data_IF_972532811771
#
_entry.id   IF_972532811771
#
_cell.length_a   1.000
_cell.length_b   1.000
_cell.length_c   1.000
_cell.angle_alpha   90.00
_cell.angle_beta   90.00
_cell.angle_gamma   90.00
#
_symmetry.space_group_name_H-M   'P 1'
#
loop_
_entity.id
_entity.type
_entity.pdbx_description
1 polymer ?
#
# COMPACT_ATOMS: atom_id res chain seq x y z
N UNK A 1 -4.55 -44.38 -53.28
CA UNK A 1 -3.62 -43.89 -53.17
C UNK A 1 -3.48 -42.82 -52.12
N UNK A 2 -2.78 -42.79 -51.19
CA UNK A 2 -2.21 -41.88 -50.68
C UNK A 2 -1.48 -40.61 -50.95
N UNK A 3 -1.46 -39.28 -50.77
CA UNK A 3 -0.97 -38.95 -49.43
C UNK A 3 -1.61 -38.35 -48.62
N UNK A 4 -1.52 -38.38 -47.31
CA UNK A 4 -1.41 -37.18 -45.94
C UNK A 4 -0.34 -36.38 -46.16
N UNK A 5 -0.50 -34.76 -45.91
CA UNK A 5 0.41 -34.29 -45.37
C UNK A 5 -0.05 -33.36 -44.22
N UNK A 6 0.67 -33.81 -43.12
CA UNK A 6 0.59 -33.70 -41.74
C UNK A 6 1.17 -32.11 -41.36
N UNK A 7 0.02 -31.56 -40.64
CA UNK A 7 -0.02 -29.91 -40.20
C UNK A 7 0.88 -30.29 -38.87
N UNK A 8 2.16 -29.70 -38.89
CA UNK A 8 2.92 -29.44 -37.27
C UNK A 8 2.54 -29.00 -36.19
N UNK A 9 1.90 -28.85 -35.24
CA UNK A 9 1.27 -28.37 -34.20
C UNK A 9 2.37 -27.43 -33.53
N UNK A 10 3.14 -26.45 -33.43
CA UNK A 10 3.82 -25.58 -32.79
C UNK A 10 3.12 -25.35 -31.51
N UNK A 11 2.98 -25.89 -30.68
CA UNK A 11 2.62 -25.55 -29.09
C UNK A 11 3.95 -25.01 -28.73
N UNK A 12 4.09 -23.61 -28.77
CA UNK A 12 4.83 -22.75 -28.02
C UNK A 12 4.32 -22.81 -26.78
N UNK A 13 4.96 -23.54 -25.27
CA UNK A 13 4.81 -23.87 -23.99
C UNK A 13 5.14 -22.02 -23.73
N UNK A 14 3.88 -21.34 -23.60
CA UNK A 14 4.04 -20.05 -22.94
C UNK A 14 3.90 -20.45 -21.66
N UNK A 15 5.15 -20.92 -21.07
CA UNK A 15 5.41 -20.82 -19.79
C UNK A 15 4.93 -19.67 -18.74
N UNK A 16 4.11 -19.86 -18.47
CA UNK A 16 3.46 -18.77 -17.55
C UNK A 16 4.14 -18.16 -16.04
N UNK A 17 5.50 -17.44 -16.44
CA UNK A 17 6.25 -17.30 -15.47
C UNK A 17 5.54 -16.61 -14.51
N UNK A 18 5.59 -16.85 -13.26
CA UNK A 18 5.13 -16.18 -11.77
C UNK A 18 5.43 -14.84 -11.95
N UNK A 19 4.82 -13.46 -12.51
CA UNK A 19 5.14 -12.65 -12.29
C UNK A 19 5.74 -11.96 -10.90
N UNK A 20 7.01 -12.13 -10.18
CA UNK A 20 7.70 -11.79 -9.48
C UNK A 20 7.64 -10.50 -9.18
N UNK A 21 7.50 -9.84 -8.21
CA UNK A 21 7.15 -8.62 -8.06
C UNK A 21 8.36 -7.61 -9.09
N UNK A 22 9.73 -8.72 -8.65
CA UNK A 22 10.52 -8.20 -9.54
C UNK A 22 10.80 -7.63 -11.04
N UNK A 23 9.58 -8.14 -11.80
CA UNK A 23 9.48 -7.47 -12.92
C UNK A 23 8.46 -5.96 -13.10
N UNK A 24 8.83 -5.33 -11.74
CA UNK A 24 8.40 -3.84 -12.18
C UNK A 24 9.56 -3.15 -11.55
N UNK A 25 10.87 -3.71 -11.46
CA UNK A 25 11.79 -3.28 -10.72
C UNK A 25 12.63 -3.69 -11.73
N UNK A 26 13.78 -2.45 -12.25
CA UNK A 26 15.08 -2.55 -12.42
C UNK A 26 15.91 -2.91 -11.52
N UNK A 27 16.83 -4.26 -12.06
CA UNK A 27 17.27 -5.10 -10.86
C UNK A 27 19.01 -4.61 -11.31
N UNK A 28 19.85 -3.94 -10.36
CA UNK A 28 21.16 -3.63 -10.82
C UNK A 28 22.02 -4.22 -9.55
N UNK A 29 23.36 -5.00 -9.83
CA UNK A 29 24.31 -5.58 -8.30
C UNK A 29 25.20 -4.95 -8.80
N UNK A 30 26.23 -4.30 -7.55
CA UNK A 30 27.49 -4.17 -7.85
C UNK A 30 28.19 -4.18 -6.52
N UNK A 31 29.33 -4.67 -6.38
CA UNK A 31 30.39 -4.61 -5.37
C UNK A 31 29.57 -4.89 -4.43
N UNK A 32 28.55 -6.63 -3.93
CA UNK A 32 27.78 -7.15 -3.40
C UNK A 32 26.59 -6.20 -2.91
N UNK A 33 26.38 -4.94 -3.41
CA UNK A 33 24.98 -3.95 -3.42
C UNK A 33 23.96 -4.48 -4.23
N UNK A 34 22.88 -4.51 -4.16
CA UNK A 34 21.78 -5.00 -4.86
C UNK A 34 20.91 -3.91 -4.96
N UNK A 35 20.71 -3.03 -6.44
CA UNK A 35 20.02 -1.99 -6.15
C UNK A 35 18.65 -2.03 -7.04
N UNK A 36 17.15 -1.88 -6.51
CA UNK A 36 15.91 -1.98 -7.10
C UNK A 36 15.51 -0.58 -7.77
N UNK A 37 15.42 0.05 -8.84
CA UNK A 37 14.61 0.79 -8.72
C UNK A 37 13.36 0.55 -9.42
N UNK A 38 12.28 1.19 -9.63
CA UNK A 38 10.52 1.06 -9.95
C UNK A 38 10.83 1.15 -12.13
N UNK A 39 9.87 0.61 -12.70
CA UNK A 39 9.85 1.08 -13.67
C UNK A 39 8.97 1.66 -14.09
N UNK A 40 9.27 2.75 -14.59
CA UNK A 40 8.34 3.87 -14.62
C UNK A 40 8.78 5.21 -13.91
N UNK A 41 9.66 5.34 -12.95
CA UNK A 41 9.86 6.61 -12.70
C UNK A 41 9.88 7.89 -13.07
N UNK A 42 8.93 8.65 -12.70
CA UNK A 42 8.92 9.74 -13.26
C UNK A 42 10.93 10.37 -13.50
N UNK A 43 11.29 10.73 -14.54
CA UNK A 43 12.47 12.03 -14.52
C UNK A 43 12.33 12.78 -13.31
N UNK A 44 13.61 12.48 -12.90
CA UNK A 44 14.05 13.85 -11.49
C UNK A 44 13.37 13.36 -10.57
N UNK A 45 13.09 12.09 -10.36
CA UNK A 45 12.55 11.40 -8.84
C UNK A 45 13.43 10.39 -8.76
N UNK A 46 13.26 9.62 -7.63
CA UNK A 46 14.03 8.70 -6.82
C UNK A 46 13.17 8.04 -6.32
N UNK A 47 12.92 6.70 -6.01
CA UNK A 47 13.14 5.69 -5.26
C UNK A 47 13.59 4.58 -5.22
N UNK A 48 14.78 4.41 -5.01
CA UNK A 48 16.00 2.79 -4.94
C UNK A 48 15.54 3.08 -3.78
N UNK A 49 15.53 1.33 -3.83
CA UNK A 49 15.57 0.31 -2.77
C UNK A 49 17.35 -0.78 -3.09
N UNK A 50 17.96 -0.03 -1.86
CA UNK A 50 19.75 -0.54 -1.53
C UNK A 50 19.45 -1.67 -0.74
N UNK A 51 19.68 -3.75 -1.54
CA UNK A 51 20.22 -4.69 -0.48
C UNK A 51 21.68 -4.52 -0.02
N UNK A 52 21.81 -4.63 1.14
CA UNK A 52 23.41 -5.25 1.45
C UNK A 52 23.13 -6.40 2.07
N UNK A 53 24.11 -7.38 1.97
CA UNK A 53 24.12 -8.79 2.81
C UNK A 53 24.13 -10.05 1.50
N UNK A 54 24.23 -11.17 2.45
CA UNK A 54 23.54 -11.03 3.86
C UNK A 54 25.53 -11.31 4.63
N UNK A 55 25.12 -10.63 5.71
CA UNK A 55 26.61 -11.18 6.37
C UNK A 55 26.31 -12.03 7.94
N UNK A 56 27.21 -12.43 8.16
CA UNK A 56 27.47 -13.20 9.44
C UNK A 56 28.09 -12.10 10.90
N UNK A 57 27.67 -11.68 11.64
CA UNK A 57 27.92 -10.82 12.94
C UNK A 57 28.03 -12.03 14.13
N UNK A 58 28.81 -12.30 14.55
CA UNK A 58 28.78 -12.91 16.17
C UNK A 58 28.44 -12.33 16.66
N UNK A 59 27.59 -12.86 17.82
CA UNK A 59 27.12 -12.00 19.11
C UNK A 59 27.09 -10.32 18.89
N UNK A 60 27.06 -9.93 17.77
CA UNK A 60 26.64 -8.33 17.74
C UNK A 60 24.68 -8.31 17.71
N UNK A 61 24.87 -7.07 18.81
CA UNK A 61 23.23 -6.71 19.11
C UNK A 61 23.03 -5.93 17.97
N UNK A 62 21.24 -6.69 16.94
CA UNK A 62 21.13 -6.47 15.97
C UNK A 62 20.48 -5.06 16.43
N UNK A 63 19.89 -4.62 17.04
CA UNK A 63 20.04 -3.34 17.10
C UNK A 63 21.20 -2.22 17.33
N UNK A 64 22.20 -2.06 17.53
CA UNK A 64 23.60 -1.56 17.74
C UNK A 64 23.82 -1.41 16.35
N UNK A 65 23.97 -2.51 15.54
CA UNK A 65 24.18 -3.20 14.33
C UNK A 65 23.61 -2.59 13.44
N UNK A 66 22.12 -2.02 13.48
CA UNK A 66 21.27 -1.55 12.15
C UNK A 66 21.73 0.14 12.82
N UNK A 67 21.71 0.62 13.72
CA UNK A 67 21.82 1.70 13.91
C UNK A 67 22.96 2.52 13.50
N UNK A 68 24.87 1.67 13.67
CA UNK A 68 25.71 2.07 13.12
C UNK A 68 26.35 1.69 12.06
N UNK A 69 25.43 0.84 11.09
CA UNK A 69 25.58 0.43 9.99
C UNK A 69 24.26 2.17 8.80
N UNK A 70 23.16 2.56 9.49
CA UNK A 70 22.28 3.22 8.90
C UNK A 70 23.59 4.28 9.63
N UNK A 71 23.81 5.20 10.31
CA UNK A 71 25.09 6.30 10.31
C UNK A 71 26.06 6.32 9.38
N UNK A 72 26.43 5.05 9.10
CA UNK A 72 28.03 4.80 8.36
C UNK A 72 26.88 5.01 6.84
N UNK A 73 26.26 4.63 6.15
CA UNK A 73 25.30 4.71 5.31
C UNK A 73 25.17 5.97 4.83
N UNK A 74 24.80 7.08 5.86
CA UNK A 74 24.05 8.17 6.29
C UNK A 74 25.31 9.55 5.33
N UNK A 75 26.72 8.75 6.06
CA UNK A 75 27.45 9.87 5.92
C UNK A 75 28.16 9.86 4.02
N UNK A 76 27.47 9.17 3.57
CA UNK A 76 27.84 8.95 2.23
C UNK A 76 26.47 9.73 1.28
N UNK A 77 25.72 10.12 2.50
CA UNK A 77 24.23 10.63 1.45
C UNK A 77 24.26 12.25 1.96
N UNK A 78 25.06 12.45 3.31
CA UNK A 78 25.27 14.48 3.68
C UNK A 78 24.75 14.09 4.63
N UNK A 79 24.80 15.20 5.56
CA UNK A 79 24.60 15.52 6.84
C UNK A 79 22.96 15.31 7.20
N UNK A 80 22.20 14.44 8.36
CA UNK A 80 21.05 14.40 8.45
C UNK A 80 20.63 15.51 8.74
N UNK A 81 19.42 15.80 8.53
CA UNK A 81 18.39 16.83 8.82
C UNK A 81 17.63 16.47 10.53
N UNK A 82 17.84 15.02 10.70
CA UNK A 82 16.89 14.75 12.03
C UNK A 82 18.23 14.40 13.24
N UNK A 83 17.93 14.24 13.94
CA UNK A 83 18.51 12.81 15.17
C UNK A 83 17.93 11.85 15.04
N UNK A 84 19.23 10.40 15.03
CA UNK A 84 18.87 9.29 14.85
C UNK A 84 18.25 8.88 16.07
N UNK A 85 16.42 7.99 15.51
CA UNK A 85 16.00 7.25 16.36
C UNK A 85 15.99 6.00 15.66
N UNK A 86 15.84 4.54 16.46
CA UNK A 86 15.92 3.81 15.97
C UNK A 86 14.86 2.87 16.88
N UNK A 87 13.07 2.43 15.90
CA UNK A 87 12.12 1.43 16.20
C UNK A 87 12.44 0.16 16.35
N UNK A 88 12.25 -0.66 17.06
CA UNK A 88 11.69 -1.79 16.68
C UNK A 88 10.64 -1.76 16.14
N UNK A 89 10.35 -3.13 15.19
CA UNK A 89 9.69 -3.87 13.98
C UNK A 89 9.71 -5.13 14.22
N UNK A 90 8.81 -5.76 15.23
CA UNK A 90 8.63 -6.84 15.32
C UNK A 90 10.03 -7.74 15.32
N UNK A 91 10.70 -8.38 14.59
CA UNK A 91 11.74 -8.74 14.44
C UNK A 91 12.82 -8.30 13.70
N UNK A 92 12.57 -7.11 13.49
CA UNK A 92 13.67 -6.18 12.28
C UNK A 92 13.44 -4.91 12.81
N UNK A 93 14.89 -4.00 12.87
CA UNK A 93 15.03 -2.50 13.58
C UNK A 93 15.15 -1.65 12.21
N UNK A 94 14.43 -0.01 12.57
CA UNK A 94 14.24 0.33 11.40
C UNK A 94 14.70 1.97 12.17
N UNK A 95 15.23 3.07 10.46
CA UNK A 95 15.32 4.21 11.23
C UNK A 95 15.30 4.87 9.72
N UNK A 96 14.57 6.17 9.68
CA UNK A 96 14.16 7.23 9.18
C UNK A 96 14.85 8.53 8.88
N UNK A 97 14.97 9.43 8.53
CA UNK A 97 15.99 10.34 8.65
C UNK A 97 15.61 11.12 6.70
N UNK A 98 16.07 11.94 7.06
CA UNK A 98 15.92 13.23 5.87
C UNK A 98 17.27 13.82 5.31
N UNK A 99 18.07 14.24 4.52
CA UNK A 99 18.97 14.49 4.15
C UNK A 99 18.95 15.81 3.13
N UNK A 100 19.63 16.81 2.48
CA UNK A 100 19.81 17.16 1.09
C UNK A 100 20.67 16.68 0.43
N UNK A 101 20.36 16.73 -0.83
CA UNK A 101 21.16 15.71 -1.91
C UNK A 101 22.17 16.82 -2.81
N UNK A 102 23.18 16.53 -3.55
CA UNK A 102 23.89 17.59 -4.43
C UNK A 102 23.16 18.74 -5.45
N UNK A 103 22.00 18.35 -5.38
CA UNK A 103 20.87 19.26 -6.30
C UNK A 103 20.37 20.45 -4.98
N UNK A 104 20.32 20.58 -3.97
CA UNK A 104 19.88 21.01 -3.22
C UNK A 104 18.27 20.53 -2.62
N UNK A 105 17.82 19.62 -3.28
CA UNK A 105 16.64 18.37 -2.91
C UNK A 105 16.65 17.90 -1.85
N UNK A 106 15.49 18.13 -0.88
CA UNK A 106 15.00 17.57 0.17
C UNK A 106 15.01 15.87 0.05
N UNK A 107 15.69 15.19 0.17
CA UNK A 107 15.09 13.70 0.12
C UNK A 107 14.98 13.07 1.29
N UNK A 108 14.28 11.66 1.40
CA UNK A 108 14.10 11.00 2.63
C UNK A 108 14.84 10.10 2.60
N UNK A 109 15.78 9.37 3.38
CA UNK A 109 15.97 7.97 3.41
C UNK A 109 15.46 6.92 4.87
N UNK A 110 15.37 5.55 4.22
CA UNK A 110 14.89 4.86 5.33
C UNK A 110 15.81 3.55 5.54
N UNK A 111 16.24 3.04 6.61
CA UNK A 111 17.05 2.04 6.96
C UNK A 111 16.03 1.32 7.27
N UNK A 112 16.32 -0.14 7.06
CA UNK A 112 15.93 -1.67 7.88
C UNK A 112 16.96 -2.46 7.72
N UNK A 113 16.87 -3.15 8.74
CA UNK A 113 17.89 -4.25 9.17
C UNK A 113 17.14 -5.55 10.29
N UNK A 114 17.77 -6.81 10.06
CA UNK A 114 17.28 -7.94 10.21
C UNK A 114 17.47 -8.95 10.24
N UNK A 115 17.44 -10.13 10.79
CA UNK A 115 18.30 -11.79 10.62
C UNK A 115 16.97 -12.50 9.23
N UNK A 116 18.01 -12.80 8.59
CA UNK A 116 17.46 -14.18 7.80
C UNK A 116 16.81 -15.51 8.22
N UNK A 117 16.10 -15.87 8.19
CA UNK A 117 15.64 -17.93 8.70
C UNK A 117 16.97 -18.41 8.77
N UNK A 118 18.01 -18.35 7.85
CA UNK A 118 19.61 -19.05 8.31
C UNK A 118 20.14 -17.95 9.51
N UNK A 119 19.79 -17.40 10.01
CA UNK A 119 20.21 -16.23 11.22
C UNK A 119 21.23 -15.51 10.76
N UNK A 120 21.53 -14.97 9.73
CA UNK A 120 22.23 -13.82 8.85
C UNK A 120 21.72 -12.82 9.18
N UNK A 121 22.56 -11.34 9.02
CA UNK A 121 22.06 -10.52 9.22
C UNK A 121 21.75 -10.38 7.99
N UNK A 122 20.65 -9.43 7.07
CA UNK A 122 20.60 -7.92 5.91
C UNK A 122 20.78 -6.42 6.61
N UNK A 123 20.59 -6.26 5.50
CA UNK A 123 20.62 -4.31 5.82
C UNK A 123 19.84 -4.07 4.64
N UNK A 124 18.95 -3.30 4.48
CA UNK A 124 18.13 -2.09 3.24
C UNK A 124 18.24 -0.58 3.11
N UNK A 125 18.54 0.03 2.44
CA UNK A 125 18.59 1.49 2.49
C UNK A 125 17.48 1.82 1.59
N UNK A 126 16.37 1.95 1.70
CA UNK A 126 15.55 2.88 0.87
C UNK A 126 15.71 4.45 0.63
N UNK A 127 15.97 4.51 -0.48
CA UNK A 127 16.09 6.95 -0.84
C UNK A 127 15.05 6.78 -2.22
N UNK A 128 14.38 7.75 -1.02
CA UNK A 128 13.04 8.63 -1.77
C UNK A 128 13.37 10.18 -1.95
N UNK A 129 13.11 10.82 -2.96
CA UNK A 129 12.18 11.64 -3.00
C UNK A 129 11.24 12.51 -2.00
N UNK A 130 11.14 13.19 -1.50
CA UNK A 130 9.72 14.06 -0.61
C UNK A 130 8.77 14.33 -1.41
N UNK A 131 8.36 13.71 -2.06
CA UNK A 131 7.11 13.80 -3.19
C UNK A 131 6.47 12.46 -2.48
N UNK A 132 5.41 12.88 -2.34
CA UNK A 132 4.07 11.87 -1.84
C UNK A 132 3.68 11.06 -2.71
N UNK A 133 3.74 11.27 -4.34
CA UNK A 133 2.98 10.56 -5.43
C UNK A 133 3.96 9.32 -5.64
N UNK A 134 5.23 9.66 -5.86
CA UNK A 134 6.50 8.56 -5.54
C UNK A 134 6.27 7.58 -4.45
N UNK A 135 6.27 8.26 -3.48
CA UNK A 135 6.17 7.34 -1.33
C UNK A 135 4.97 6.53 -2.13
N UNK A 136 3.75 6.77 -2.30
CA UNK A 136 2.18 6.08 -2.49
C UNK A 136 2.59 5.12 -3.80
N UNK A 137 3.40 5.67 -4.77
CA UNK A 137 2.99 4.69 -6.01
C UNK A 137 3.99 3.55 -5.99
N UNK A 138 4.95 3.49 -5.78
CA UNK A 138 5.90 2.31 -4.95
C UNK A 138 6.43 1.95 -3.84
N UNK A 139 5.78 2.45 -2.82
CA UNK A 139 5.80 2.61 -1.40
C UNK A 139 4.80 1.35 -1.21
N UNK A 140 3.98 0.96 -2.16
CA UNK A 140 2.58 -0.09 -1.94
C UNK A 140 3.56 -1.50 -2.62
N UNK A 141 4.64 -1.01 -3.28
CA UNK A 141 4.78 -2.60 -4.06
C UNK A 141 6.24 -3.09 -3.50
N UNK A 142 6.43 -2.27 -2.56
CA UNK A 142 7.88 -2.51 -1.36
C UNK A 142 7.87 -3.69 -0.49
N UNK A 143 5.83 -3.87 0.20
CA UNK A 143 6.19 -5.29 0.65
C UNK A 143 6.76 -6.62 -0.09
N UNK A 144 6.24 -6.40 -1.33
CA UNK A 144 5.88 -8.00 -2.58
C UNK A 144 8.16 -7.54 -2.92
N UNK A 145 8.48 -6.61 -3.32
CA UNK A 145 9.88 -5.99 -3.13
C UNK A 145 10.53 -7.20 -1.94
N UNK A 146 10.22 -6.53 -0.68
CA UNK A 146 10.81 -7.18 0.29
C UNK A 146 11.15 -8.34 0.47
N UNK A 147 9.65 -9.29 0.45
CA UNK A 147 9.76 -10.61 0.70
C UNK A 147 10.94 -11.10 -0.53
N UNK A 148 10.74 -11.00 -2.20
CA UNK A 148 11.74 -11.11 -3.21
C UNK A 148 12.76 -10.97 -2.75
N UNK A 149 13.54 -10.02 -2.12
CA UNK A 149 14.91 -9.65 -1.40
C UNK A 149 15.41 -10.39 -0.56
N UNK A 150 14.12 -10.55 0.60
CA UNK A 150 15.22 -11.46 1.36
C UNK A 150 15.39 -12.99 1.10
N UNK A 151 14.36 -13.95 -0.24
CA UNK A 151 14.29 -14.73 -0.80
C UNK A 151 16.01 -14.44 -1.80
N UNK A 152 16.05 -14.00 -2.36
CA UNK A 152 17.16 -13.75 -3.31
C UNK A 152 18.51 -13.93 -2.23
N UNK A 153 18.63 -13.12 -1.07
CA UNK A 153 19.78 -13.33 0.03
C UNK A 153 19.90 -13.89 0.76
N UNK A 154 18.75 -15.00 0.42
CA UNK A 154 19.07 -16.43 1.05
C UNK A 154 19.47 -17.14 0.67
N UNK A 155 19.57 -17.12 -0.63
CA UNK A 155 20.55 -18.04 -1.80
C UNK A 155 21.77 -17.61 -1.97
N UNK A 156 22.11 -16.23 -1.29
CA UNK A 156 23.41 -15.71 -1.98
C UNK A 156 24.72 -16.55 -0.99
N UNK A 157 25.62 -16.65 -1.28
CA UNK A 157 26.92 -16.95 0.07
C UNK A 157 27.31 -15.71 0.51
N UNK A 158 27.08 -15.98 1.47
CA UNK A 158 28.07 -14.96 2.55
C UNK A 158 29.28 -14.19 2.01
N UNK A 159 28.93 -12.74 1.70
CA UNK A 159 30.27 -11.99 1.31
C UNK A 159 31.27 -11.82 2.72
N UNK A 160 32.43 -12.85 2.98
CA UNK A 160 32.78 -12.02 4.14
C UNK A 160 33.94 -11.34 3.62
N UNK A 161 34.13 -9.91 4.18
CA UNK A 161 34.55 -8.83 4.15
C UNK A 161 36.08 -9.94 4.71
N UNK A 162 36.73 -10.44 4.17
CA UNK A 162 38.14 -10.32 4.54
C UNK A 162 39.40 -10.06 3.33
N UNK A 163 39.62 -9.47 3.75
CA UNK A 163 41.51 -9.25 3.12
C UNK A 163 42.45 -9.93 3.31
N UNK A 164 42.66 -10.27 1.49
CA UNK A 164 43.35 -11.34 1.00
C UNK A 164 43.22 -12.43 0.76
N UNK A 165 43.19 -12.55 -0.58
CA UNK A 165 44.06 -14.12 -1.43
C UNK A 165 42.96 -15.43 -1.44
N UNK A 166 42.35 -15.98 -2.90
CA UNK A 166 42.30 -16.40 -3.93
C UNK A 166 42.13 -18.15 -3.17
N UNK A 167 41.15 -18.74 -3.73
CA UNK A 167 40.76 -19.91 -4.33
C UNK A 167 39.93 -20.38 -4.96
N UNK A 168 39.29 -20.29 -6.30
CA UNK A 168 37.95 -20.90 -6.67
C UNK A 168 37.67 -22.14 -6.54
N UNK A 169 36.44 -22.41 -6.60
CA UNK A 169 36.40 -23.62 -6.99
C UNK A 169 34.53 -24.12 -7.43
N UNK A 170 34.20 -24.02 -8.35
CA UNK A 170 32.75 -23.75 -8.86
C UNK A 170 32.02 -25.45 -8.67
N UNK A 171 31.13 -25.27 -8.62
CA UNK A 171 29.96 -26.32 -8.36
C UNK A 171 28.43 -25.65 -8.86
N UNK A 172 28.00 -26.78 -9.94
CA UNK A 172 26.95 -26.40 -10.64
C UNK A 172 25.58 -26.33 -9.70
N UNK A 173 24.14 -25.93 -9.74
CA UNK A 173 23.15 -26.30 -8.51
C UNK A 173 22.28 -26.98 -9.59
N UNK A 174 21.69 -27.57 -8.97
CA UNK A 174 20.41 -28.72 -9.40
C UNK A 174 19.30 -27.80 -9.28
N UNK A 175 18.63 -27.96 -10.22
CA UNK A 175 16.97 -27.65 -9.82
C UNK A 175 16.27 -28.16 -9.42
N UNK A 176 15.40 -27.97 -8.40
CA UNK A 176 14.48 -29.14 -7.61
C UNK A 176 13.29 -28.11 -7.71
N UNK A 177 12.38 -29.13 -8.78
CA UNK A 177 10.62 -28.27 -9.34
C UNK A 177 9.91 -28.72 -8.54
N UNK A 178 9.37 -27.61 -7.64
CA UNK A 178 7.91 -27.96 -6.40
C UNK A 178 6.77 -27.70 -7.92
N UNK A 179 5.91 -28.99 -7.69
CA UNK A 179 4.89 -29.09 -7.86
C UNK A 179 3.74 -28.05 -7.25
N UNK A 180 3.12 -27.40 -8.13
CA UNK A 180 2.08 -26.48 -7.20
C UNK A 180 0.91 -27.19 -7.36
N UNK A 181 -0.17 -27.38 -6.40
CA UNK A 181 -0.89 -28.00 -6.41
C UNK A 181 -1.92 -26.77 -6.36
N UNK A 182 -2.57 -27.76 -7.86
CA UNK A 182 -3.93 -26.27 -8.47
C UNK A 182 -5.07 -26.70 -7.06
N UNK A 183 -5.27 -25.68 -6.13
CA UNK A 183 -6.25 -26.05 -5.44
C UNK A 183 -7.54 -25.10 -5.88
N UNK A 184 -8.38 -25.64 -5.64
CA UNK A 184 -9.96 -25.71 -6.57
C UNK A 184 -10.54 -24.56 -5.66
N UNK A 185 -10.92 -23.13 -6.70
CA UNK A 185 -11.17 -21.77 -6.04
C UNK A 185 -12.39 -22.05 -5.78
N UNK A 186 -13.24 -22.50 -4.91
CA UNK A 186 -14.56 -22.18 -4.93
C UNK A 186 -14.67 -20.24 -5.11
N UNK A 187 -15.76 -19.88 -6.34
CA UNK A 187 -16.38 -19.07 -6.50
C UNK A 187 -16.81 -18.05 -5.68
N UNK A 188 -16.39 -16.87 -5.14
CA UNK A 188 -16.31 -15.63 -4.17
C UNK A 188 -17.66 -14.90 -4.75
N UNK A 189 -18.75 -15.14 -4.26
CA UNK A 189 -20.34 -14.49 -4.22
C UNK A 189 -20.66 -13.23 -4.13
N UNK A 190 -21.28 -12.51 -4.46
CA UNK A 190 -21.19 -11.45 -4.56
C UNK A 190 -21.69 -11.01 -3.13
N UNK A 191 -21.40 -10.26 -1.96
CA UNK A 191 -22.42 -9.41 -1.29
C UNK A 191 -23.42 -8.45 -1.53
N UNK A 192 -24.48 -8.28 -0.44
CA UNK A 192 -25.50 -7.47 -0.30
C UNK A 192 -25.72 -5.95 -0.08
N UNK A 193 -26.22 -5.30 -0.68
CA UNK A 193 -25.93 -3.82 -0.57
C UNK A 193 -27.30 -4.09 0.95
N UNK A 194 -27.25 -2.44 1.49
CA UNK A 194 -28.05 -3.05 2.94
C UNK A 194 -29.97 -2.35 2.09
N UNK A 195 -30.84 -2.68 2.84
CA UNK A 195 -32.02 -2.57 2.43
C UNK A 195 -32.24 -0.99 2.26
N UNK A 196 -32.86 -0.96 1.37
CA UNK A 196 -33.63 0.19 1.21
C UNK A 196 -32.83 1.32 0.48
N UNK A 197 -30.86 1.09 0.76
CA UNK A 197 -29.96 1.62 -0.48
C UNK A 197 -30.39 1.76 -1.78
N UNK A 198 -29.84 3.25 -1.94
CA UNK A 198 -30.33 4.04 -3.04
C UNK A 198 -29.12 3.70 -3.98
N UNK A 199 -28.15 4.62 -3.80
CA UNK A 199 -27.00 4.51 -4.28
C UNK A 199 -25.78 5.10 -3.43
N UNK A 200 -24.55 5.29 -3.98
CA UNK A 200 -23.48 6.39 -3.18
C UNK A 200 -23.27 7.40 -4.18
N UNK A 201 -23.27 7.96 -3.20
CA UNK A 201 -22.75 10.01 -3.66
C UNK A 201 -21.53 10.10 -3.42
N UNK A 202 -20.57 11.24 -4.13
CA UNK A 202 -19.11 11.91 -3.35
C UNK A 202 -19.27 12.90 -2.79
N UNK A 203 -19.40 13.20 -1.54
CA UNK A 203 -19.41 14.98 -1.15
C UNK A 203 -18.24 15.24 -1.02
N UNK A 204 -17.92 16.32 -1.11
CA UNK A 204 -17.22 17.73 -1.05
C UNK A 204 -17.40 18.40 0.56
N UNK A 205 -16.80 18.34 1.39
CA UNK A 205 -16.16 18.97 2.92
C UNK A 205 -14.89 19.94 2.54
N UNK A 206 -15.14 20.81 3.53
CA UNK A 206 -13.81 21.39 3.76
C UNK A 206 -13.09 20.58 5.35
N UNK A 207 -11.92 20.67 5.32
CA UNK A 207 -11.50 19.61 6.15
C UNK A 207 -10.21 19.71 6.29
N UNK A 208 -9.53 19.09 7.37
CA UNK A 208 -8.07 19.25 7.28
C UNK A 208 -7.44 18.17 6.38
N UNK A 209 -6.13 18.33 5.84
CA UNK A 209 -5.68 18.00 4.62
C UNK A 209 -4.60 16.98 4.76
N UNK A 210 -3.69 16.27 3.51
CA UNK A 210 -2.66 15.64 3.93
C UNK A 210 -1.19 16.47 4.49
N UNK A 211 -1.31 18.08 4.67
CA UNK A 211 -0.15 18.98 4.82
C UNK A 211 -0.66 19.72 5.90
N UNK A 212 -1.76 19.50 6.70
CA UNK A 212 -1.87 20.38 7.96
C UNK A 212 -3.30 21.05 7.81
N UNK A 213 -2.71 21.69 5.99
CA UNK A 213 -3.75 22.40 5.96
C UNK A 213 -5.77 22.71 5.56
N UNK A 214 -6.14 23.37 5.96
CA UNK A 214 -7.26 23.29 5.65
C UNK A 214 -7.80 23.47 4.44
N UNK A 215 -8.29 22.46 3.68
CA UNK A 215 -8.75 22.46 2.36
C UNK A 215 -9.81 21.27 2.53
N UNK A 216 -10.38 21.29 0.71
CA UNK A 216 -11.01 20.84 0.30
C UNK A 216 -11.23 18.95 0.64
N UNK A 217 -11.76 18.51 1.30
CA UNK A 217 -11.58 16.62 1.56
C UNK A 217 -13.08 16.38 0.73
N UNK A 218 -12.90 14.95 0.68
CA UNK A 218 -13.63 14.22 -0.14
C UNK A 218 -14.08 13.17 0.68
N UNK A 219 -15.29 12.58 0.83
CA UNK A 219 -15.93 11.47 1.00
C UNK A 219 -17.07 10.90 0.36
N UNK A 220 -17.59 9.53 0.71
CA UNK A 220 -18.46 9.22 -0.14
C UNK A 220 -19.54 9.18 1.30
N UNK A 221 -20.62 9.10 0.59
CA UNK A 221 -21.97 9.04 1.34
C UNK A 221 -22.83 7.80 0.92
N UNK A 222 -23.58 7.39 1.78
CA UNK A 222 -24.72 6.14 1.37
C UNK A 222 -26.58 7.13 1.20
N UNK A 223 -26.91 6.95 0.26
CA UNK A 223 -28.50 7.41 0.06
C UNK A 223 -29.83 6.15 0.26
N UNK A 224 -30.05 6.59 1.40
CA UNK A 224 -31.44 5.21 1.56
C UNK A 224 -33.23 6.02 0.69
N UNK A 225 -33.81 5.11 0.83
CA UNK A 225 -35.16 5.20 0.52
C UNK A 225 -36.12 5.85 1.66
N UNK A 226 -35.83 5.96 2.87
CA UNK A 226 -36.33 6.59 3.57
C UNK A 226 -36.18 8.16 3.75
N UNK A 227 -35.43 8.59 3.01
CA UNK A 227 -34.75 10.23 3.30
C UNK A 227 -33.63 10.34 4.08
N UNK A 228 -32.80 9.24 4.51
CA UNK A 228 -31.72 8.98 5.98
C UNK A 228 -30.34 8.93 4.85
N UNK A 229 -29.57 9.66 5.72
CA UNK A 229 -28.18 9.00 4.70
C UNK A 229 -27.15 8.70 5.72
N UNK A 230 -26.05 8.13 5.51
CA UNK A 230 -24.83 7.90 6.17
C UNK A 230 -23.29 7.88 5.89
N UNK A 231 -22.35 8.50 7.01
CA UNK A 231 -21.19 8.44 6.57
C UNK A 231 -20.69 7.13 6.81
N UNK A 232 -21.35 6.43 8.02
CA UNK A 232 -20.42 4.97 8.49
C UNK A 232 -20.73 3.69 7.64
N UNK A 233 -19.88 3.72 6.18
CA UNK A 233 -20.77 2.61 5.40
C UNK A 233 -20.02 1.24 5.77
N UNK A 234 -19.14 1.28 6.26
CA UNK A 234 -18.40 -0.42 6.98
C UNK A 234 -19.32 -1.10 7.55
N UNK A 235 -19.81 -0.85 9.02
CA UNK A 235 -20.90 -1.23 9.49
C UNK A 235 -22.06 -1.59 8.89
N UNK A 236 -22.38 -0.86 8.24
CA UNK A 236 -23.68 -0.05 7.33
C UNK A 236 -23.81 -1.31 6.34
N UNK A 237 -23.04 -1.69 5.67
CA UNK A 237 -23.29 -2.77 4.46
C UNK A 237 -22.53 -4.17 4.90
N UNK A 238 -21.83 -4.25 6.11
CA UNK A 238 -21.22 -5.24 6.67
C UNK A 238 -22.30 -6.21 7.90
N UNK A 239 -23.29 -5.14 8.66
CA UNK A 239 -24.06 -5.53 9.82
C UNK A 239 -25.64 -4.75 9.65
N UNK A 240 -25.52 -3.91 8.67
CA UNK A 240 -27.06 -3.81 8.14
C UNK A 240 -27.01 -2.11 8.99
N UNK A 241 -28.31 -1.60 8.58
CA UNK A 241 -28.45 -0.20 8.85
C UNK A 241 -29.18 -0.05 10.51
N UNK A 242 -29.34 -1.01 10.87
CA UNK A 242 -29.86 -0.64 12.10
C UNK A 242 -28.85 -0.46 13.24
N UNK A 243 -27.79 -1.91 13.09
CA UNK A 243 -26.65 -1.62 13.57
C UNK A 243 -25.68 -0.75 13.60
N UNK A 244 -25.23 -0.04 12.43
CA UNK A 244 -24.46 1.30 12.25
C UNK A 244 -25.20 2.35 13.29
N UNK A 245 -26.94 2.47 12.89
CA UNK A 245 -27.60 3.97 13.21
C UNK A 245 -27.38 3.58 15.35
N UNK A 246 -27.69 2.65 15.40
CA UNK A 246 -27.37 2.30 17.39
C UNK A 246 -25.94 2.62 17.51
N UNK A 247 -24.96 2.15 16.95
CA UNK A 247 -24.06 2.54 17.15
C UNK A 247 -23.20 3.27 17.09
N UNK A 248 -23.64 4.52 16.45
CA UNK A 248 -22.91 5.56 15.95
C UNK A 248 -24.54 6.17 14.71
N UNK A 249 -25.10 6.81 15.82
CA UNK A 249 -25.99 7.63 15.26
C UNK A 249 -25.88 9.12 15.00
N UNK A 250 -24.84 9.76 14.98
CA UNK A 250 -24.35 11.05 15.08
C UNK A 250 -23.94 10.95 13.60
N UNK A 251 -23.35 9.75 13.05
CA UNK A 251 -23.02 9.16 11.56
C UNK A 251 -24.20 9.38 10.70
N UNK A 252 -25.81 9.43 10.93
CA UNK A 252 -26.76 9.18 10.09
C UNK A 252 -27.14 10.53 10.14
N UNK A 253 -27.76 10.96 9.05
CA UNK A 253 -28.69 12.23 9.00
C UNK A 253 -29.65 11.95 7.75
N UNK A 254 -30.58 13.16 7.27
CA UNK A 254 -31.36 13.12 6.22
C UNK A 254 -30.76 13.88 4.67
N UNK A 255 -31.43 13.68 4.19
CA UNK A 255 -31.42 13.90 2.52
C UNK A 255 -32.47 14.28 2.01
N UNK A 256 -32.20 14.89 0.75
CA UNK A 256 -33.33 15.22 -0.21
C UNK A 256 -32.41 16.35 -1.12
N UNK A 257 -33.26 15.82 -2.42
CA UNK A 257 -32.86 16.50 -3.84
C UNK A 257 -33.95 17.92 -3.90
N UNK A 258 -33.91 19.12 -3.85
CA UNK A 258 -34.63 20.38 -4.15
C UNK A 258 -33.32 20.77 -5.69
N UNK A 259 -34.28 21.15 -6.71
CA UNK A 259 -33.85 22.22 -7.85
C UNK A 259 -32.68 20.76 -8.23
N UNK A 260 -32.42 19.44 -8.17
CA UNK A 260 -31.43 18.85 -8.62
C UNK A 260 -30.29 18.91 -7.48
N UNK A 261 -30.27 20.08 -6.58
CA UNK A 261 -29.22 19.91 -5.69
C UNK A 261 -29.83 18.43 -4.58
N UNK A 262 -28.10 18.41 -4.71
CA UNK A 262 -28.40 17.32 -3.09
C UNK A 262 -28.27 17.91 -1.36
N UNK A 263 -29.29 18.32 -0.59
CA UNK A 263 -29.04 18.83 0.58
C UNK A 263 -28.91 17.71 1.99
N UNK A 264 -28.11 18.03 2.83
CA UNK A 264 -28.18 17.20 3.92
C UNK A 264 -28.35 17.97 5.17
N UNK A 265 -29.44 17.42 5.82
CA UNK A 265 -29.22 17.83 7.09
C UNK A 265 -28.45 16.63 8.20
N UNK A 266 -27.28 16.90 8.49
CA UNK A 266 -26.61 16.05 9.66
C UNK A 266 -27.81 15.86 10.95
N UNK A 267 -26.96 15.12 12.27
CA UNK A 267 -27.45 14.75 13.15
C UNK A 267 -28.20 15.66 13.81
N UNK A 268 -27.30 16.95 14.38
CA UNK A 268 -27.47 17.99 15.10
C UNK A 268 -27.85 19.22 14.45
N UNK A 269 -28.55 18.98 13.49
CA UNK A 269 -28.17 20.45 12.47
C UNK A 269 -29.84 20.77 12.51
N UNK A 270 -30.31 21.80 12.25
CA UNK A 270 -31.91 21.95 12.23
C UNK A 270 -32.32 21.77 10.41
N UNK A 271 -31.23 22.54 9.50
CA UNK A 271 -31.34 22.80 8.41
C UNK A 271 -30.39 22.42 7.62
N UNK A 272 -31.76 21.88 6.41
CA UNK A 272 -30.61 21.31 5.45
C UNK A 272 -29.52 22.47 4.62
N UNK A 273 -28.39 21.94 4.37
CA UNK A 273 -27.24 22.45 3.68
C UNK A 273 -27.17 21.98 2.13
N UNK A 274 -26.69 22.97 1.40
CA UNK A 274 -26.48 22.69 0.06
C UNK A 274 -24.97 21.70 0.35
N UNK A 275 -24.77 20.68 -0.55
CA UNK A 275 -23.41 19.91 -0.40
C UNK A 275 -22.90 20.02 -2.16
N UNK A 276 -21.40 20.17 -2.10
CA UNK A 276 -21.14 20.08 -3.47
C UNK A 276 -20.79 18.85 -3.41
N UNK A 277 -21.27 17.95 -4.82
CA UNK A 277 -21.48 16.29 -4.70
C UNK A 277 -21.35 15.82 -6.09
N UNK A 278 -20.64 14.80 -6.69
CA UNK A 278 -20.59 14.12 -8.03
C UNK A 278 -21.29 12.56 -7.53
N UNK A 279 -21.84 12.59 -8.41
CA UNK A 279 -22.07 11.45 -9.08
C UNK A 279 -20.62 10.03 -9.26
N UNK A 280 -21.27 9.11 -8.38
CA UNK A 280 -20.61 7.88 -8.25
C UNK A 280 -20.77 6.76 -9.60
N UNK A 281 -20.13 6.10 -9.86
CA UNK A 281 -20.51 4.89 -10.26
C UNK A 281 -20.27 3.24 -9.75
N UNK A 282 -21.16 2.23 -9.99
CA UNK A 282 -21.01 1.02 -9.59
C UNK A 282 -19.81 0.22 -9.88
N UNK A 283 -19.52 -0.94 -9.73
CA UNK A 283 -18.61 -2.11 -10.16
C UNK A 283 -19.91 -2.56 -10.93
N UNK A 284 -19.63 -3.34 -12.67
CA UNK A 284 -20.22 -4.45 -12.93
C UNK A 284 -20.24 -6.08 -12.06
N UNK A 285 -20.93 -6.85 -11.85
CA UNK A 285 -20.65 -8.02 -11.22
C UNK A 285 -19.32 -8.52 -12.07
N UNK A 286 -18.50 -8.86 -11.21
CA UNK A 286 -17.05 -9.81 -11.20
C UNK A 286 -16.07 -9.03 -11.77
N UNK A 287 -16.19 -7.50 -11.58
CA UNK A 287 -15.45 -6.55 -12.26
C UNK A 287 -13.78 -7.10 -11.61
N UNK A 288 -12.90 -7.22 -12.60
CA UNK A 288 -11.30 -7.49 -11.89
C UNK A 288 -10.83 -6.32 -12.13
N UNK A 289 -10.34 -5.67 -11.31
CA UNK A 289 -9.49 -4.53 -11.54
C UNK A 289 -7.77 -5.14 -11.51
N UNK A 290 -7.01 -4.04 -11.68
CA UNK A 290 -5.31 -4.38 -12.34
C UNK A 290 -5.28 -3.13 -12.15
N UNK A 291 -4.94 -2.45 -11.20
CA UNK A 291 -4.72 -1.01 -10.50
C UNK A 291 -4.19 -1.17 -8.98
N UNK A 292 -2.99 -0.48 -8.55
CA UNK A 292 -3.28 0.18 -7.29
C UNK A 292 -3.61 1.63 -7.04
N UNK A 293 -4.39 1.72 -5.76
CA UNK A 293 -5.25 2.84 -5.36
C UNK A 293 -4.42 3.40 -4.00
N UNK A 294 -3.56 4.66 -3.86
CA UNK A 294 -3.83 5.20 -2.54
C UNK A 294 -4.56 5.78 -1.82
N UNK A 295 -4.41 6.08 -0.53
CA UNK A 295 -5.17 7.10 0.56
C UNK A 295 -4.31 7.50 1.09
N UNK A 296 -4.11 9.11 1.29
CA UNK A 296 -3.68 9.68 2.62
C UNK A 296 -4.54 10.26 3.63
N UNK A 297 -4.63 10.46 4.50
CA UNK A 297 -4.93 11.21 5.99
C UNK A 297 -4.09 11.55 6.93
N UNK A 298 -4.15 12.97 6.95
CA UNK A 298 -3.16 13.07 8.39
C UNK A 298 -3.74 14.28 8.90
N UNK A 299 -3.22 14.48 10.30
CA UNK A 299 -3.81 15.78 11.63
C UNK A 299 -2.40 16.43 11.42
N UNK A 300 -2.49 17.78 12.08
CA UNK A 300 -1.34 18.20 11.89
C UNK A 300 -1.75 19.00 13.92
N UNK A 301 -1.21 19.09 14.67
CA UNK A 301 -1.39 20.14 15.36
C UNK A 301 -1.42 21.41 15.33
N UNK A 302 -0.78 21.98 14.17
CA UNK A 302 -0.58 23.38 13.88
C UNK A 302 -1.58 23.56 12.68
N UNK A 303 -2.05 24.51 13.17
CA UNK A 303 -3.12 25.16 11.89
C UNK A 303 -2.35 25.71 10.53
N UNK A 304 -0.99 26.10 10.80
CA UNK A 304 -0.18 26.86 9.54
C UNK A 304 1.35 25.94 9.70
N UNK A 305 1.35 25.01 9.36
CA UNK A 305 2.16 23.83 9.47
C UNK A 305 3.71 24.12 10.08
N UNK A 306 3.54 24.40 11.18
CA UNK A 306 4.73 24.15 11.33
C UNK A 306 4.95 23.07 13.06
N UNK A 307 3.53 22.27 12.86
CA UNK A 307 3.84 21.48 14.06
C UNK A 307 3.93 19.77 13.78
N UNK A 308 3.73 19.19 14.27
CA UNK A 308 3.81 17.15 14.42
C UNK A 308 2.85 17.25 13.61
N UNK A 309 3.23 16.61 12.57
CA UNK A 309 1.80 15.52 11.87
C UNK A 309 1.66 14.02 11.73
N UNK A 310 0.74 13.90 12.33
CA UNK A 310 0.27 12.30 12.33
C UNK A 310 -0.61 11.97 11.82
N UNK A 311 0.12 10.68 10.38
CA UNK A 311 -1.24 10.34 9.62
C UNK A 311 -1.32 9.09 8.76
N UNK A 312 -1.87 8.48 8.29
CA UNK A 312 -2.13 7.11 7.81
C UNK A 312 -2.00 7.34 6.52
N UNK A 313 -1.30 6.42 5.32
CA UNK A 313 -1.19 5.65 4.52
C UNK A 313 -1.60 4.26 4.20
N UNK A 314 -2.91 4.33 3.50
CA UNK A 314 -3.38 2.67 2.74
C UNK A 314 -3.47 2.57 1.61
N UNK A 315 -3.19 1.61 0.73
CA UNK A 315 -2.56 1.38 -0.36
C UNK A 315 -3.76 0.04 -0.56
N UNK A 316 -4.44 0.07 -2.25
CA UNK A 316 -5.42 -1.73 -2.14
C UNK A 316 -4.53 -1.40 -3.90
N UNK A 317 -3.67 -2.90 -3.94
CA UNK A 317 -2.98 -3.08 -5.16
C UNK A 317 -3.99 -4.12 -5.68
N UNK A 318 -4.95 -4.21 -6.46
CA UNK A 318 -5.85 -5.87 -7.11
C UNK A 318 -4.89 -5.98 -8.60
N UNK A 319 -5.42 -7.14 -8.32
CA UNK A 319 -4.64 -8.20 -9.33
C UNK A 319 -5.81 -8.84 -10.54
N UNK A 320 -5.91 -8.73 -12.15
CA UNK A 320 -6.82 -9.21 -13.23
C UNK A 320 -7.14 -10.86 -12.61
N UNK A 321 -6.85 -11.48 -11.98
CA UNK A 321 -7.20 -12.68 -11.36
C UNK A 321 -8.17 -12.60 -10.54
N UNK A 322 -8.73 -11.72 -9.49
CA UNK A 322 -9.83 -11.12 -8.33
C UNK A 322 -8.44 -11.64 -7.01
N UNK A 323 -7.49 -11.15 -7.12
CA UNK A 323 -7.14 -11.07 -5.57
C UNK A 323 -6.35 -9.91 -5.48
N UNK A 324 -6.03 -9.15 -3.90
CA UNK A 324 -6.26 -7.86 -4.23
C UNK A 324 -4.67 -8.14 -2.68
N UNK A 325 -3.46 -7.00 -2.38
CA UNK A 325 -3.01 -6.69 -1.63
C UNK A 325 -3.41 -5.36 -0.99
N UNK A 326 -3.69 -5.54 0.19
CA UNK A 326 -3.88 -4.29 1.52
C UNK A 326 -2.45 -3.58 2.02
N UNK A 327 -2.56 -2.73 1.63
CA UNK A 327 -1.43 -2.03 3.52
C UNK A 327 -1.93 -0.73 3.68
N UNK A 328 -2.12 -1.07 4.98
CA UNK A 328 -2.01 0.38 5.80
C UNK A 328 -1.23 0.84 6.73
N UNK A 329 -0.39 1.75 6.76
CA UNK A 329 0.66 2.33 7.46
C UNK A 329 0.87 3.30 7.94
N UNK A 330 0.49 3.70 9.54
CA UNK A 330 0.79 4.94 10.00
C UNK A 330 2.12 5.86 10.05
N UNK A 331 2.49 6.95 9.58
CA UNK A 331 3.70 7.76 9.94
C UNK A 331 3.03 9.07 10.60
N UNK A 332 4.39 9.60 11.43
CA UNK A 332 4.87 10.63 11.97
C UNK A 332 5.60 11.47 12.05
N UNK A 333 5.90 13.16 11.88
CA UNK A 333 6.47 14.04 11.56
C UNK A 333 6.63 15.05 12.43
N UNK A 334 7.67 15.10 13.35
CA UNK A 334 7.32 16.14 14.36
C UNK A 334 8.71 16.87 14.04
N UNK A 335 8.49 18.60 14.00
CA UNK A 335 9.56 19.43 14.09
C UNK A 335 10.18 19.65 15.52
N UNK A 336 10.15 18.85 16.49
CA UNK A 336 10.90 18.78 17.77
C UNK A 336 10.63 17.60 18.24
N UNK A 337 11.21 16.63 17.92
CA UNK A 337 11.71 15.13 19.07
C UNK A 337 11.05 14.45 19.62
N UNK A 338 9.59 14.10 18.97
CA UNK A 338 8.37 13.63 19.34
C UNK A 338 8.83 12.65 18.24
N UNK A 339 8.53 11.01 18.97
CA UNK A 339 8.29 9.52 18.70
C UNK A 339 7.12 9.34 18.15
N UNK A 340 6.75 8.93 17.11
CA UNK A 340 5.31 8.69 16.65
C UNK A 340 5.68 6.88 15.82
N UNK A 341 4.56 6.11 16.68
CA UNK A 341 5.04 4.62 16.42
C UNK A 341 4.06 4.64 14.74
N UNK A 342 5.19 3.73 13.74
CA UNK A 342 4.40 3.47 12.66
C UNK A 342 3.89 2.32 12.60
N UNK A 343 2.80 1.92 12.99
CA UNK A 343 2.00 0.73 13.09
C UNK A 343 2.09 0.37 11.67
N UNK A 344 2.69 -0.71 10.46
CA UNK A 344 1.68 -1.47 9.56
C UNK A 344 0.96 -2.59 10.01
N UNK A 345 -0.58 -2.63 9.37
CA UNK A 345 -1.18 -3.79 9.63
C UNK A 345 -0.79 -4.91 9.02
N UNK A 346 -0.82 -6.27 9.74
CA UNK A 346 -0.46 -7.87 8.73
C UNK A 346 -1.33 -8.20 7.99
N UNK A 347 -2.43 -7.59 7.42
CA UNK A 347 -3.26 -8.60 6.56
C UNK A 347 -3.37 -8.04 5.23
N UNK A 348 -2.17 -8.85 4.82
CA UNK A 348 -1.67 -7.38 3.11
C UNK A 348 -2.29 -8.43 2.22
N UNK A 349 -3.13 -9.27 1.70
CA UNK A 349 -4.21 -9.51 0.77
C UNK A 349 -4.78 -10.94 1.03
N UNK A 350 -5.53 -11.20 -0.46
CA UNK A 350 -6.48 -12.17 0.13
C UNK A 350 -7.44 -11.91 -1.60
N UNK A 351 -8.45 -12.46 -1.72
CA UNK A 351 -9.26 -12.37 -2.80
C UNK A 351 -10.70 -11.88 -3.00
N UNK A 352 -11.11 -10.78 -3.53
CA UNK A 352 -12.37 -9.62 -3.72
C UNK A 352 -13.07 -10.34 -4.59
N UNK A 353 -14.11 -9.71 -4.61
CA UNK A 353 -15.47 -9.81 -5.54
C UNK A 353 -15.99 -8.36 -5.40
N UNK A 354 -16.26 -7.66 -6.86
CA UNK A 354 -17.23 -6.14 -6.80
C UNK A 354 -18.37 -6.89 -7.26
N UNK A 355 -19.45 -6.10 -6.81
CA UNK A 355 -20.57 -6.22 -7.57
C UNK A 355 -21.26 -4.64 -7.50
N UNK A 356 -21.98 -3.81 -8.25
CA UNK A 356 -22.77 -2.76 -7.52
C UNK A 356 -21.81 -1.68 -6.57
N UNK A 357 -22.24 -1.21 -5.82
CA UNK A 357 -21.94 -0.57 -4.84
C UNK A 357 -21.42 -1.30 -3.41
N UNK A 358 -20.99 -2.91 -3.95
CA UNK A 358 -20.57 -3.57 -2.78
C UNK A 358 -18.94 -4.18 -3.19
N UNK A 359 -18.27 -4.51 -2.44
CA UNK A 359 -17.31 -4.98 -2.07
C UNK A 359 -17.42 -6.23 -1.21
N UNK A 360 -16.50 -7.33 -1.44
CA UNK A 360 -16.57 -8.48 -0.87
C UNK A 360 -15.02 -8.65 -1.05
N UNK A 361 -14.27 -8.52 0.47
CA UNK A 361 -12.83 -9.27 0.57
C UNK A 361 -12.94 -9.86 1.47
N UNK A 362 -11.90 -11.06 1.40
CA UNK A 362 -11.68 -12.65 1.43
C UNK A 362 -10.24 -12.45 2.16
N UNK A 363 -9.58 -12.29 2.71
CA UNK A 363 -8.07 -12.40 3.58
C UNK A 363 -7.78 -13.91 3.46
N UNK A 364 -6.33 -13.92 3.04
CA UNK A 364 -5.82 -15.50 3.19
C UNK A 364 -6.07 -16.03 4.68
N UNK A 365 -6.13 -14.95 5.53
CA UNK A 365 -6.26 -15.50 7.00
C UNK A 365 -7.72 -15.68 7.05
N UNK A 366 -8.80 -16.09 6.58
CA UNK A 366 -10.05 -16.33 6.24
C UNK A 366 -10.85 -15.05 6.72
N UNK A 367 -10.42 -14.37 7.32
CA UNK A 367 -11.31 -13.06 7.50
C UNK A 367 -11.99 -12.35 6.37
N UNK A 368 -12.89 -12.33 6.60
CA UNK A 368 -14.33 -11.86 5.62
C UNK A 368 -14.30 -10.19 5.26
N UNK A 369 -14.60 -9.29 5.11
CA UNK A 369 -14.93 -7.57 4.80
C UNK A 369 -15.72 -7.24 3.73
N UNK A 370 -17.08 -7.45 4.18
CA UNK A 370 -18.02 -6.53 3.41
C UNK A 370 -18.22 -5.18 3.69
N UNK A 371 -18.32 -4.21 2.39
CA UNK A 371 -17.86 -3.01 2.41
C UNK A 371 -18.55 -2.65 1.25
N UNK A 372 -19.04 -1.15 1.47
CA UNK A 372 -18.84 0.12 -0.14
C UNK A 372 -18.25 -0.14 -0.73
N UNK A 373 -18.33 -0.10 -2.31
CA UNK A 373 -17.21 0.16 -3.10
C UNK A 373 -17.87 1.27 -4.30
N UNK A 374 -17.14 1.78 -4.73
CA UNK A 374 -17.92 2.66 -5.63
C UNK A 374 -16.82 3.48 -6.92
N UNK A 375 -16.53 3.71 -8.55
CA UNK A 375 -16.13 4.84 -9.01
C UNK A 375 -16.20 6.03 -8.28
N UNK A 376 -15.33 7.10 -8.64
CA UNK A 376 -15.79 8.61 -8.14
C UNK A 376 -15.52 9.01 -9.50
N UNK A 377 -14.57 8.55 -10.25
CA UNK A 377 -14.96 9.07 -11.77
C UNK A 377 -15.18 8.48 -13.13
N UNK A 378 -15.30 8.31 -14.12
CA UNK A 378 -15.73 7.90 -15.38
C UNK A 378 -14.30 7.33 -15.77
N UNK A 379 -12.84 7.73 -15.60
CA UNK A 379 -11.80 7.14 -15.75
C UNK A 379 -11.21 5.81 -14.89
N UNK A 380 -12.06 5.96 -13.38
CA UNK A 380 -11.77 4.80 -13.13
C UNK A 380 -10.12 5.38 -12.33
N UNK A 381 -9.72 6.32 -12.27
CA UNK A 381 -8.28 6.53 -11.49
C UNK A 381 -8.97 7.18 -9.81
N UNK A 382 -10.08 6.99 -9.82
CA UNK A 382 -10.50 7.24 -8.24
C UNK A 382 -11.65 6.12 -7.74
N UNK A 383 -11.64 5.73 -6.57
CA UNK A 383 -12.40 4.53 -6.11
C UNK A 383 -12.70 5.08 -5.01
N UNK A 384 -13.94 4.67 -4.41
CA UNK A 384 -14.39 4.97 -3.02
C UNK A 384 -14.03 3.30 -2.76
N UNK A 385 -13.66 2.94 -0.87
CA UNK A 385 -14.34 1.74 -0.69
C UNK A 385 -14.33 2.21 1.45
N UNK A 386 -15.46 1.83 1.64
CA UNK A 386 -15.87 2.12 3.06
C UNK A 386 -15.45 3.88 3.06
N UNK A 387 -16.25 4.37 2.23
CA UNK A 387 -16.32 5.81 2.31
C UNK A 387 -15.15 6.26 2.77
N UNK A 388 -14.08 6.14 1.68
CA UNK A 388 -12.63 6.62 1.92
C UNK A 388 -12.07 6.46 0.09
N UNK A 389 -11.85 7.49 -0.30
CA UNK A 389 -11.48 7.93 -1.50
C UNK A 389 -10.07 7.81 -1.58
N UNK A 390 -9.46 6.94 -2.35
CA UNK A 390 -8.63 6.17 -3.14
C UNK A 390 -8.13 6.50 -4.54
N UNK A 391 -6.81 7.01 -4.93
CA UNK A 391 -6.23 7.27 -5.95
C UNK A 391 -5.69 6.52 -6.50
N UNK A 392 -5.96 6.37 -7.99
CA UNK A 392 -5.27 5.19 -8.46
C UNK A 392 -3.66 6.33 -9.13
N UNK A 393 -2.71 5.20 -9.21
CA UNK A 393 -1.24 6.09 -9.26
C UNK A 393 -1.17 6.47 -11.33
#
# INVERSE_FOLDING_TARGET
>A
MKTISIFIFCIAQVSFNQITAQGSWNKSTQNGVTLFSPIGLKSGKTFDVYAYGPTVTENEDLKNWVLETAKQQQKTLGNPLKNWTIKPEKEDYSTVNSFVDQNGNTMQVAYQGGKLDDGRNYFLKLITSNDLTTVLKYGAQLDDLLVDIKADLLTKKTTINITNSIVSNQVTPTSNTASYVEESIEELTSGKAPKDFIELRGVLSMGMQASGMFGTTSEVIALFKDGTFTRDLGPTFSKGISVSKSEKPYRWGHWRLRNNELQLKEHDESEYEKVRQWLTSPATEGLKLNNCYGNITSRSSDYYGGGSTVGNASSWCFKPNGRFAHSKTGFANSTGGVSGSTSSNKKNGGRYHLDGYVARFVYDDGTEVITSFCFLNKNKTHIGINGKRFMSN
#
